data_IF_281397853243
#
_entry.id   IF_281397853243
#
_cell.length_a   1.000
_cell.length_b   1.000
_cell.length_c   1.000
_cell.angle_alpha   90.00
_cell.angle_beta   90.00
_cell.angle_gamma   90.00
#
_symmetry.space_group_name_H-M   'P 1'
#
loop_
_entity.id
_entity.type
_entity.pdbx_description
1 polymer ?
#
# COMPACT_ATOMS: atom_id res chain seq x y z
N UNK A 1 -38.05 -14.63 0.98
CA UNK A 1 -36.72 -15.76 0.76
C UNK A 1 -36.00 -14.42 1.52
N UNK A 2 -34.72 -14.88 1.73
CA UNK A 2 -33.44 -14.15 1.45
C UNK A 2 -33.06 -13.30 -0.02
N UNK A 3 -32.87 -12.09 0.26
CA UNK A 3 -32.72 -11.32 -0.93
C UNK A 3 -31.53 -12.15 -1.72
N UNK A 4 -31.72 -12.01 -2.82
CA UNK A 4 -30.28 -12.50 -3.86
C UNK A 4 -29.05 -12.21 -3.25
N UNK A 5 -28.38 -11.10 -2.74
CA UNK A 5 -27.75 -10.74 -2.40
C UNK A 5 -27.18 -11.19 -1.00
N UNK A 6 -27.97 -11.36 -0.05
CA UNK A 6 -28.10 -12.25 0.85
C UNK A 6 -27.27 -13.76 0.42
N UNK A 7 -28.11 -14.09 -0.31
CA UNK A 7 -27.17 -15.50 -1.13
C UNK A 7 -26.25 -15.36 -1.67
N UNK A 8 -25.48 -14.08 -2.11
CA UNK A 8 -24.10 -13.84 -2.57
C UNK A 8 -23.17 -13.70 -1.34
N UNK A 9 -23.84 -12.68 -0.50
CA UNK A 9 -22.92 -13.12 0.39
C UNK A 9 -22.34 -14.01 0.95
N UNK A 10 -23.21 -14.87 1.59
CA UNK A 10 -23.07 -16.01 1.64
C UNK A 10 -22.36 -16.93 1.37
N UNK A 11 -22.36 -16.96 -0.15
CA UNK A 11 -20.96 -17.68 -1.27
C UNK A 11 -19.59 -17.22 -0.92
N UNK A 12 -19.36 -15.80 -0.65
CA UNK A 12 -18.47 -15.39 -0.61
C UNK A 12 -17.98 -15.20 0.80
N UNK A 13 -18.97 -15.61 1.69
CA UNK A 13 -18.29 -15.55 3.32
C UNK A 13 -17.54 -17.15 3.50
N UNK A 14 -17.77 -18.25 2.34
CA UNK A 14 -17.55 -19.65 2.89
C UNK A 14 -15.73 -19.72 2.92
N UNK A 15 -15.75 -20.22 3.71
CA UNK A 15 -13.88 -20.79 4.12
C UNK A 15 -13.13 -21.11 3.02
N UNK A 16 -13.59 -21.56 1.79
CA UNK A 16 -12.69 -21.68 0.68
C UNK A 16 -12.16 -20.36 0.29
N UNK A 17 -13.24 -19.46 0.02
CA UNK A 17 -12.56 -17.64 -0.34
C UNK A 17 -11.52 -17.29 0.48
N UNK A 18 -11.14 -17.88 1.39
CA UNK A 18 -10.36 -17.10 2.71
C UNK A 18 -9.46 -17.95 3.02
N UNK A 19 -8.80 -19.44 2.05
CA UNK A 19 -7.32 -20.33 2.33
C UNK A 19 -5.91 -20.22 1.33
N UNK A 20 -5.38 -19.83 1.91
CA UNK A 20 -4.14 -19.57 1.43
C UNK A 20 -3.99 -19.99 -0.04
N UNK A 21 -4.06 -21.41 -0.13
CA UNK A 21 -3.64 -22.30 -0.65
C UNK A 21 -4.20 -22.34 -2.15
N UNK A 22 -5.86 -22.43 -1.65
CA UNK A 22 -6.78 -22.19 -2.70
C UNK A 22 -6.50 -21.17 -3.76
N UNK A 23 -5.55 -20.08 -3.47
CA UNK A 23 -4.84 -18.96 -4.63
C UNK A 23 -3.80 -19.95 -5.58
N UNK A 24 -2.95 -20.28 -4.91
CA UNK A 24 -2.26 -21.23 -5.51
C UNK A 24 -3.18 -22.37 -6.75
N UNK A 25 -3.79 -22.98 -6.25
CA UNK A 25 -5.13 -24.15 -7.15
C UNK A 25 -5.39 -23.49 -8.21
N UNK A 26 -6.28 -22.27 -8.00
CA UNK A 26 -6.66 -21.18 -8.91
C UNK A 26 -5.52 -20.57 -10.21
N UNK A 27 -4.80 -20.37 -9.23
CA UNK A 27 -3.53 -19.68 -10.23
C UNK A 27 -3.11 -20.33 -11.39
N UNK A 28 -2.69 -22.16 -10.86
CA UNK A 28 -1.89 -22.62 -12.07
C UNK A 28 -3.05 -23.01 -12.73
N UNK A 29 -4.25 -22.96 -12.36
CA UNK A 29 -5.25 -23.47 -13.31
C UNK A 29 -5.64 -23.38 -14.60
N UNK A 30 -5.76 -24.26 -15.66
CA UNK A 30 -5.87 -24.11 -16.86
C UNK A 30 -7.44 -23.98 -17.21
N UNK A 31 -8.59 -24.34 -16.89
CA UNK A 31 -9.51 -24.14 -16.49
C UNK A 31 -10.14 -24.46 -14.93
N UNK A 32 -11.16 -23.19 -14.58
CA UNK A 32 -11.71 -23.38 -13.46
C UNK A 32 -13.20 -23.43 -12.99
N UNK A 33 -13.53 -24.58 -12.11
CA UNK A 33 -15.11 -24.44 -12.21
C UNK A 33 -15.45 -24.32 -10.63
N UNK A 34 -15.95 -23.71 -10.11
CA UNK A 34 -16.33 -24.07 -9.09
C UNK A 34 -17.86 -24.82 -8.68
N UNK A 35 -17.80 -25.22 -7.47
CA UNK A 35 -19.17 -26.58 -6.91
C UNK A 35 -19.45 -25.91 -6.16
N UNK A 36 -20.41 -25.96 -5.60
CA UNK A 36 -21.58 -25.13 -4.53
C UNK A 36 -22.32 -26.20 -4.50
N UNK A 37 -22.37 -27.44 -3.43
CA UNK A 37 -23.48 -28.29 -3.66
C UNK A 37 -23.63 -29.08 -4.45
N UNK A 38 -24.70 -29.26 -5.02
CA UNK A 38 -24.78 -30.20 -6.55
C UNK A 38 -24.68 -29.17 -7.87
N UNK A 39 -24.50 -27.79 -7.64
CA UNK A 39 -24.51 -26.10 -8.66
C UNK A 39 -22.83 -26.39 -8.85
N UNK A 40 -23.04 -26.50 -10.05
CA UNK A 40 -21.50 -25.56 -10.43
C UNK A 40 -21.64 -24.34 -11.26
N UNK A 41 -20.82 -23.25 -11.32
CA UNK A 41 -20.12 -22.25 -12.27
C UNK A 41 -19.17 -22.32 -12.96
N UNK A 42 -18.92 -21.51 -14.05
CA UNK A 42 -17.28 -20.88 -13.96
C UNK A 42 -16.89 -20.26 -12.84
N UNK A 43 -15.46 -20.42 -13.32
CA UNK A 43 -14.40 -19.41 -12.07
C UNK A 43 -14.71 -17.97 -12.76
N UNK A 44 -14.21 -17.79 -13.53
CA UNK A 44 -14.78 -16.43 -14.06
C UNK A 44 -15.68 -15.46 -13.81
N UNK A 45 -17.28 -16.49 -13.50
CA UNK A 45 -17.91 -15.57 -13.23
C UNK A 45 -18.05 -14.84 -12.05
N UNK A 46 -17.56 -15.96 -10.79
CA UNK A 46 -17.29 -15.23 -9.79
C UNK A 46 -16.07 -14.30 -9.72
N UNK A 47 -14.48 -14.50 -10.30
CA UNK A 47 -13.68 -13.56 -10.31
C UNK A 47 -14.64 -12.34 -11.27
N UNK A 48 -15.45 -12.55 -12.41
CA UNK A 48 -16.03 -10.88 -13.02
C UNK A 48 -16.97 -9.98 -11.95
N UNK A 49 -17.46 -10.73 -11.30
CA UNK A 49 -18.66 -10.66 -10.28
C UNK A 49 -17.97 -9.84 -9.06
N UNK A 50 -16.16 -10.66 -8.18
CA UNK A 50 -15.63 -9.70 -7.46
C UNK A 50 -15.33 -8.51 -7.54
N UNK A 51 -14.62 -8.29 -9.36
CA UNK A 51 -14.05 -6.74 -9.78
C UNK A 51 -15.21 -6.28 -10.14
N UNK A 52 -16.13 -6.44 -10.76
CA UNK A 52 -17.16 -5.70 -10.66
C UNK A 52 -17.77 -4.62 -9.69
N UNK A 53 -18.56 -5.91 -8.80
CA UNK A 53 -19.07 -5.19 -7.20
C UNK A 53 -17.60 -4.38 -6.71
N UNK A 54 -16.29 -4.61 -6.56
CA UNK A 54 -15.69 -3.86 -6.14
C UNK A 54 -15.55 -2.52 -6.91
N UNK A 55 -15.70 -2.33 -8.16
CA UNK A 55 -15.61 -1.04 -9.12
C UNK A 55 -16.50 -0.30 -8.55
N UNK A 56 -17.81 -0.53 -8.51
CA UNK A 56 -19.24 0.00 -8.50
C UNK A 56 -19.87 0.10 -7.07
N UNK A 57 -19.30 -1.04 -6.23
CA UNK A 57 -20.22 -0.74 -4.99
C UNK A 57 -20.07 1.00 -4.31
N UNK A 58 -19.45 1.47 -4.38
CA UNK A 58 -19.28 2.86 -4.05
C UNK A 58 -20.09 3.62 -4.20
N UNK A 59 -21.29 3.05 -4.90
CA UNK A 59 -22.60 3.69 -5.89
C UNK A 59 -24.10 3.45 -5.83
N UNK A 60 -23.76 1.67 -4.85
CA UNK A 60 -24.61 1.33 -4.68
C UNK A 60 -25.15 1.34 -3.41
N UNK A 61 -26.59 0.97 -2.97
CA UNK A 61 -26.70 0.92 -1.70
C UNK A 61 -26.08 0.40 -0.49
N UNK A 62 -25.76 0.36 0.30
CA UNK A 62 -25.74 -0.52 1.93
C UNK A 62 -25.64 -1.45 2.07
N UNK A 63 -27.24 -2.54 1.23
CA UNK A 63 -27.79 -3.75 1.83
C UNK A 63 -27.15 -4.27 0.13
N UNK A 64 -26.67 -4.14 -0.45
CA UNK A 64 -25.48 -4.57 -1.99
C UNK A 64 -24.30 -4.99 -1.26
N UNK A 65 -23.78 -4.90 -0.16
CA UNK A 65 -22.53 -4.92 0.50
C UNK A 65 -22.00 -6.18 0.36
N UNK A 66 -21.15 -7.16 -0.52
CA UNK A 66 -20.89 -8.45 -0.01
C UNK A 66 -19.55 -8.55 -0.04
N UNK A 67 -18.90 -9.58 0.99
CA UNK A 67 -17.38 -10.41 0.76
C UNK A 67 -16.70 -10.29 0.20
N UNK A 68 -16.40 -9.86 -1.03
CA UNK A 68 -16.08 -9.97 -2.40
C UNK A 68 -14.12 -9.48 -2.31
N UNK A 69 -14.20 -8.97 -0.77
CA UNK A 69 -12.69 -8.29 -1.36
C UNK A 69 -11.86 -8.63 -1.55
N UNK A 70 -11.47 -10.42 -0.70
CA UNK A 70 -10.83 -11.19 -0.75
C UNK A 70 -10.13 -11.96 -2.61
N UNK A 71 -11.82 -12.16 -3.15
CA UNK A 71 -11.37 -12.40 -4.29
C UNK A 71 -11.01 -11.71 -5.22
N UNK A 72 -11.52 -9.78 -5.28
CA UNK A 72 -11.12 -9.07 -5.62
C UNK A 72 -9.75 -8.97 -5.81
N UNK A 73 -8.67 -9.00 -4.40
CA UNK A 73 -7.96 -9.08 -4.12
C UNK A 73 -6.49 -10.05 -5.14
N UNK A 74 -7.47 -11.32 -4.40
CA UNK A 74 -6.49 -12.82 -5.50
C UNK A 74 -6.40 -12.47 -7.09
N UNK A 75 -7.74 -12.13 -7.55
CA UNK A 75 -7.54 -11.52 -9.28
C UNK A 75 -6.63 -10.51 -9.39
N UNK A 76 -6.51 -9.52 -8.72
CA UNK A 76 -5.84 -8.15 -8.85
C UNK A 76 -4.70 -8.74 -8.05
N UNK A 77 -4.12 -9.17 -7.77
CA UNK A 77 -2.38 -9.30 -7.44
C UNK A 77 -2.10 -10.43 -7.47
N UNK A 78 -2.80 -11.72 -7.24
CA UNK A 78 -1.76 -13.48 -7.63
C UNK A 78 -2.44 -14.13 -8.65
N UNK A 79 -3.64 -14.03 -9.08
CA UNK A 79 -4.14 -14.67 -10.56
C UNK A 79 -3.66 -14.06 -11.65
N UNK A 80 -3.50 -12.75 -11.64
CA UNK A 80 -2.97 -12.23 -12.67
C UNK A 80 -1.41 -12.36 -13.21
N UNK A 81 -0.64 -12.60 -11.93
CA UNK A 81 0.35 -12.91 -12.04
C UNK A 81 1.28 -13.97 -12.15
N UNK A 82 0.03 -15.37 -11.95
CA UNK A 82 0.69 -16.75 -12.22
C UNK A 82 1.08 -17.01 -13.52
N UNK A 83 0.77 -16.44 -14.83
CA UNK A 83 2.33 -16.17 -15.64
C UNK A 83 1.95 -17.33 -16.84
N UNK A 84 0.91 -18.18 -16.49
CA UNK A 84 0.84 -19.55 -17.51
C UNK A 84 0.07 -19.23 -18.97
N UNK A 85 0.52 -19.81 -19.99
CA UNK A 85 0.06 -19.55 -21.10
C UNK A 85 -1.35 -20.29 -21.98
N UNK A 86 -1.72 -21.11 -20.57
CA UNK A 86 -3.05 -21.77 -21.03
C UNK A 86 -4.22 -21.03 -19.52
N UNK A 87 -3.51 -20.03 -18.86
CA UNK A 87 -4.40 -19.79 -17.73
C UNK A 87 -5.89 -19.55 -18.70
N UNK A 88 -6.78 -19.52 -17.09
CA UNK A 88 -8.55 -20.05 -17.17
C UNK A 88 -8.87 -18.19 -17.62
N UNK A 89 -7.53 -17.22 -17.26
CA UNK A 89 -7.97 -16.03 -17.43
C UNK A 89 -7.99 -15.45 -18.72
N UNK A 90 -7.23 -16.48 -19.70
CA UNK A 90 -7.19 -16.38 -21.09
C UNK A 90 -8.70 -16.46 -22.06
N UNK A 91 -9.18 -17.14 -21.01
CA UNK A 91 -10.94 -17.73 -21.66
C UNK A 91 -11.66 -16.73 -22.25
N UNK A 92 -11.69 -15.49 -21.11
CA UNK A 92 -12.53 -14.34 -21.51
C UNK A 92 -11.61 -12.93 -21.12
N UNK A 93 -12.05 -12.49 -22.67
CA UNK A 93 -11.33 -10.82 -22.84
C UNK A 93 -11.50 -10.02 -22.02
N UNK A 94 -11.91 -9.93 -21.21
CA UNK A 94 -12.06 -9.01 -19.54
C UNK A 94 -10.91 -9.11 -18.54
N UNK A 95 -11.15 -10.51 -18.45
CA UNK A 95 -10.44 -11.30 -17.77
C UNK A 95 -8.76 -11.05 -18.15
N UNK A 96 -8.70 -11.42 -19.40
CA UNK A 96 -7.14 -10.89 -20.23
C UNK A 96 -6.61 -9.34 -20.07
N UNK A 97 -7.56 -8.71 -20.29
CA UNK A 97 -7.61 -7.12 -20.10
C UNK A 97 -7.43 -6.78 -18.64
N UNK A 98 -8.17 -7.19 -17.87
CA UNK A 98 -7.55 -7.11 -16.10
C UNK A 98 -6.38 -7.80 -16.00
N UNK A 99 -6.03 -9.04 -16.81
CA UNK A 99 -4.15 -8.99 -16.25
C UNK A 99 -3.59 -8.42 -16.84
N UNK A 100 -3.86 -8.03 -18.08
CA UNK A 100 -2.66 -7.45 -18.91
C UNK A 100 -2.54 -5.86 -18.02
N UNK A 101 -3.54 -5.40 -17.60
CA UNK A 101 -3.41 -4.26 -16.95
C UNK A 101 -2.40 -4.56 -15.63
N UNK A 102 -3.01 -5.37 -14.63
CA UNK A 102 -2.04 -5.73 -13.42
C UNK A 102 -1.10 -6.22 -13.53
N UNK A 103 -0.31 -6.26 -14.42
CA UNK A 103 0.92 -7.19 -14.69
C UNK A 103 1.91 -6.04 -15.97
N UNK A 104 1.40 -4.74 -16.03
CA UNK A 104 2.00 -3.80 -16.66
C UNK A 104 3.04 -3.57 -15.89
N UNK A 105 4.66 -3.01 -16.37
CA UNK A 105 5.46 -2.72 -16.10
C UNK A 105 5.38 -1.71 -15.36
N UNK A 106 4.50 -0.46 -15.14
CA UNK A 106 4.14 0.60 -14.40
C UNK A 106 4.04 0.02 -12.93
N UNK A 107 3.23 -1.04 -12.95
CA UNK A 107 2.45 -1.72 -11.71
C UNK A 107 2.98 -2.97 -11.48
N UNK A 108 3.93 -3.95 -12.05
CA UNK A 108 4.64 -4.69 -11.48
C UNK A 108 6.56 -4.22 -11.76
N UNK A 109 6.71 -4.51 -10.76
CA UNK A 109 8.15 -4.20 -10.32
C UNK A 109 8.78 -5.43 -10.79
N UNK A 110 8.85 -6.54 -10.91
CA UNK A 110 9.12 -8.17 -11.61
C UNK A 110 9.99 -8.67 -9.75
N UNK A 111 8.45 -9.24 -9.37
CA UNK A 111 8.73 -9.56 -8.14
C UNK A 111 7.88 -9.83 -7.03
N UNK A 112 7.74 -11.09 -6.37
CA UNK A 112 6.46 -11.80 -5.77
C UNK A 112 6.06 -10.88 -4.61
N UNK A 113 6.23 -10.05 -4.35
CA UNK A 113 6.27 -8.86 -3.61
C UNK A 113 4.50 -8.76 -3.11
N UNK A 114 4.15 -8.43 -4.19
CA UNK A 114 2.29 -8.08 -4.04
C UNK A 114 1.49 -9.61 -4.03
N UNK A 115 2.01 -10.55 -4.42
CA UNK A 115 1.31 -11.72 -3.97
C UNK A 115 1.52 -12.31 -2.60
N UNK A 116 2.72 -11.57 -2.11
CA UNK A 116 3.07 -12.76 -0.59
C UNK A 116 2.06 -11.51 0.28
N UNK A 117 2.72 -10.24 -0.18
CA UNK A 117 1.26 -9.12 0.64
C UNK A 117 0.15 -9.46 0.60
N UNK A 118 -0.87 -9.98 -0.29
CA UNK A 118 -1.70 -10.24 -0.86
C UNK A 118 -2.21 -11.10 0.22
N UNK A 119 -1.32 -12.68 -0.12
CA UNK A 119 -1.53 -13.64 0.89
C UNK A 119 -1.70 -13.80 2.11
N UNK A 120 -1.34 -12.32 3.30
CA UNK A 120 -1.50 -11.89 4.48
C UNK A 120 -2.94 -11.35 5.02
N UNK A 121 -4.04 -11.21 3.71
CA UNK A 121 -5.34 -11.52 4.07
C UNK A 121 -5.62 -13.21 4.19
N UNK A 122 -5.38 -13.47 3.88
CA UNK A 122 -6.02 -14.94 3.70
C UNK A 122 -5.46 -15.76 5.19
N UNK A 123 -6.17 -17.15 5.14
CA UNK A 123 -5.97 -17.81 6.37
C UNK A 123 -5.04 -19.06 5.70
N UNK A 124 -3.91 -19.21 7.39
CA UNK A 124 -3.15 -20.52 6.61
C UNK A 124 -3.46 -21.22 7.90
N UNK A 125 -3.03 -22.61 8.15
CA UNK A 125 -2.56 -22.96 9.31
C UNK A 125 -1.25 -23.02 9.73
N UNK A 126 -0.72 -23.05 8.85
CA UNK A 126 1.12 -22.91 9.30
C UNK A 126 1.25 -21.49 9.23
N UNK A 127 1.88 -20.31 9.64
CA UNK A 127 2.30 -19.06 9.58
C UNK A 127 3.29 -18.78 8.48
N UNK A 128 4.47 -19.62 7.85
CA UNK A 128 4.95 -20.18 6.79
C UNK A 128 4.19 -20.63 5.43
N UNK A 129 2.92 -20.79 5.65
CA UNK A 129 2.60 -21.35 3.90
C UNK A 129 2.22 -19.99 3.93
N UNK A 130 1.91 -18.70 3.67
CA UNK A 130 1.80 -17.77 3.29
C UNK A 130 2.96 -16.87 2.09
N UNK A 131 4.30 -18.02 2.54
CA UNK A 131 5.92 -18.09 1.47
C UNK A 131 5.47 -19.56 0.87
N UNK A 132 5.64 -20.54 1.05
CA UNK A 132 5.59 -21.94 1.18
C UNK A 132 4.27 -22.12 -0.53
N UNK A 133 3.01 -21.74 0.08
CA UNK A 133 2.60 -21.48 -0.72
C UNK A 133 2.46 -21.04 -2.13
N UNK A 134 3.46 -19.94 -2.68
CA UNK A 134 3.64 -19.00 -3.54
C UNK A 134 5.57 -19.40 -4.24
N UNK A 135 6.54 -20.86 -3.23
CA UNK A 135 7.30 -20.68 -3.88
C UNK A 135 7.35 -20.92 -5.10
N UNK A 136 6.25 -21.75 -5.77
CA UNK A 136 5.94 -22.49 -7.00
C UNK A 136 5.68 -21.23 -8.18
N UNK A 137 5.39 -19.76 -7.89
CA UNK A 137 5.39 -18.84 -8.69
C UNK A 137 6.24 -18.07 -9.38
N UNK A 138 6.08 -18.24 -10.99
CA UNK A 138 7.35 -17.53 -11.71
C UNK A 138 8.00 -16.56 -11.04
N UNK A 139 7.92 -15.48 -10.26
CA UNK A 139 8.40 -14.63 -9.94
C UNK A 139 9.39 -14.98 -8.55
N UNK A 140 9.13 -16.52 -7.91
CA UNK A 140 9.36 -16.54 -7.10
C UNK A 140 11.09 -17.81 -6.96
N UNK A 141 11.33 -17.17 -8.11
CA UNK A 141 12.72 -18.08 -9.38
C UNK A 141 13.77 -16.95 -8.92
N UNK A 142 15.07 -17.53 -8.27
CA UNK A 142 16.45 -17.35 -8.33
C UNK A 142 16.90 -16.44 -9.58
N UNK A 143 18.20 -16.18 -9.11
CA UNK A 143 18.54 -15.04 -10.12
C UNK A 143 19.20 -16.14 -11.40
N UNK A 144 19.11 -17.40 -11.91
CA UNK A 144 19.59 -17.76 -12.62
C UNK A 144 17.90 -18.73 -13.32
N UNK A 145 17.14 -18.19 -12.85
CA UNK A 145 15.65 -18.82 -13.31
C UNK A 145 15.40 -20.06 -12.89
N UNK A 146 16.24 -21.30 -12.55
CA UNK A 146 16.23 -22.47 -12.28
C UNK A 146 15.54 -23.05 -11.27
N UNK A 147 16.05 -22.27 -9.69
CA UNK A 147 15.63 -22.73 -8.56
C UNK A 147 14.76 -22.22 -8.15
N UNK A 148 13.85 -22.09 -6.57
CA UNK A 148 13.02 -21.15 -6.01
C UNK A 148 13.62 -20.31 -5.72
N UNK A 149 13.66 -18.95 -4.62
CA UNK A 149 14.38 -18.48 -4.07
C UNK A 149 14.86 -18.98 -2.74
N UNK A 150 14.07 -19.42 -1.84
CA UNK A 150 14.38 -20.27 -1.04
C UNK A 150 13.70 -21.84 -0.97
N UNK A 151 14.56 -22.67 -0.62
CA UNK A 151 13.73 -23.90 -0.35
C UNK A 151 12.84 -24.27 0.93
N UNK A 152 11.83 -25.32 1.06
CA UNK A 152 11.22 -25.21 2.08
C UNK A 152 11.10 -25.89 2.53
N UNK A 153 11.39 -25.41 3.92
CA UNK A 153 11.82 -25.95 4.85
C UNK A 153 10.69 -25.93 6.58
N UNK A 154 9.64 -26.85 7.42
CA UNK A 154 9.00 -26.65 7.86
C UNK A 154 10.18 -26.93 9.32
N UNK A 155 11.05 -27.68 9.31
CA UNK A 155 11.82 -27.20 10.22
C UNK A 155 12.43 -26.24 10.86
N UNK A 156 12.58 -25.52 9.98
CA UNK A 156 13.41 -23.88 9.97
C UNK A 156 12.37 -22.79 10.90
N UNK A 157 13.01 -21.92 11.81
CA UNK A 157 11.80 -21.42 12.62
C UNK A 157 11.16 -20.18 11.22
N UNK A 158 10.20 -19.95 11.45
CA UNK A 158 9.04 -18.83 10.94
C UNK A 158 10.13 -17.39 10.29
N UNK A 159 10.82 -16.83 11.82
CA UNK A 159 11.75 -15.82 11.85
C UNK A 159 12.79 -15.63 10.41
N UNK A 160 13.60 -16.62 10.63
CA UNK A 160 14.73 -17.27 9.78
C UNK A 160 14.34 -17.63 8.39
N UNK A 161 12.69 -18.39 8.12
CA UNK A 161 12.60 -18.10 6.97
C UNK A 161 12.62 -16.71 6.03
N UNK A 162 11.68 -15.92 7.55
CA UNK A 162 11.15 -14.44 6.54
C UNK A 162 12.01 -14.06 6.13
N UNK A 163 13.74 -13.86 7.17
CA UNK A 163 14.79 -13.57 7.15
C UNK A 163 15.39 -13.53 5.74
N UNK A 164 15.71 -15.16 5.63
CA UNK A 164 15.86 -15.86 4.56
C UNK A 164 15.50 -15.10 3.23
N UNK A 165 14.02 -15.17 3.01
CA UNK A 165 13.19 -14.99 1.92
C UNK A 165 13.50 -13.16 1.86
N UNK A 166 13.04 -12.21 2.64
CA UNK A 166 13.39 -10.98 2.30
C UNK A 166 15.16 -10.89 1.75
N UNK A 167 16.16 -11.25 2.58
CA UNK A 167 17.27 -11.08 1.81
C UNK A 167 17.42 -11.72 0.01
N UNK A 168 16.84 -13.01 0.10
CA UNK A 168 17.05 -13.22 -1.30
C UNK A 168 16.15 -12.63 -2.30
N UNK A 169 15.01 -12.33 -2.06
CA UNK A 169 14.03 -11.28 -2.90
C UNK A 169 14.91 -9.39 -2.98
N UNK A 170 15.42 -9.30 -2.14
CA UNK A 170 16.49 -8.03 -2.05
C UNK A 170 17.85 -7.55 -3.10
N UNK A 171 18.39 -9.25 -3.05
CA UNK A 171 19.78 -9.30 -3.33
C UNK A 171 19.09 -9.94 -4.90
N UNK A 172 18.49 -10.56 -5.17
CA UNK A 172 17.56 -10.91 -6.67
C UNK A 172 17.26 -9.78 -7.56
N UNK A 173 16.66 -9.00 -7.18
CA UNK A 173 15.24 -8.23 -7.87
C UNK A 173 16.62 -7.03 -7.41
N UNK A 174 17.27 -6.39 -6.69
CA UNK A 174 17.71 -4.90 -6.65
C UNK A 174 16.95 -4.51 -6.36
N UNK A 175 15.58 -4.78 -5.61
CA UNK A 175 14.29 -3.75 -5.57
C UNK A 175 14.14 -3.38 -3.98
N UNK A 176 13.75 -2.41 -3.32
CA UNK A 176 13.89 -2.04 -1.98
C UNK A 176 11.93 -2.16 -1.77
N UNK A 177 11.38 -2.77 -2.88
CA UNK A 177 10.12 -2.71 -2.34
C UNK A 177 9.32 -3.49 -1.64
N UNK A 178 10.63 -4.50 -1.37
CA UNK A 178 10.15 -4.72 -0.18
C UNK A 178 9.55 -4.13 1.32
N UNK A 179 10.32 -3.11 1.59
CA UNK A 179 10.39 -2.24 2.67
C UNK A 179 8.90 -1.49 2.39
N UNK A 180 8.34 -1.71 1.40
CA UNK A 180 7.20 -1.10 1.34
C UNK A 180 6.41 -1.82 2.44
N UNK A 181 6.11 -3.28 2.04
CA UNK A 181 5.49 -4.17 2.87
C UNK A 181 5.55 -4.75 4.17
N UNK A 182 6.38 -3.73 4.86
CA UNK A 182 6.57 -3.65 6.20
C UNK A 182 5.77 -2.96 6.94
N UNK A 183 5.20 -3.82 8.07
CA UNK A 183 4.43 -3.10 8.93
C UNK A 183 4.99 -3.40 10.48
N UNK A 184 4.40 -2.30 11.39
CA UNK A 184 4.08 -2.78 12.55
C UNK A 184 3.27 -1.78 13.54
N UNK A 185 2.79 -2.11 14.64
CA UNK A 185 1.61 -2.04 15.02
C UNK A 185 2.24 -1.34 16.21
N UNK A 186 2.88 -1.42 16.74
CA UNK A 186 3.63 -0.81 18.10
C UNK A 186 4.19 0.42 17.89
N UNK A 187 4.28 1.02 18.82
CA UNK A 187 5.57 2.86 18.07
C UNK A 187 6.82 2.14 18.65
N UNK A 188 7.39 1.57 19.73
CA UNK A 188 8.73 0.92 19.73
C UNK A 188 9.35 -0.24 18.87
N UNK A 189 8.53 -0.23 17.71
CA UNK A 189 8.67 -1.15 16.67
C UNK A 189 9.19 -2.78 17.70
N UNK A 190 8.70 -2.73 18.70
CA UNK A 190 8.95 -3.79 19.80
C UNK A 190 7.37 -4.61 19.85
N UNK A 191 7.59 -6.41 19.10
CA UNK A 191 6.29 -6.59 18.69
C UNK A 191 7.25 -8.33 19.54
N UNK A 192 6.38 -8.84 20.24
CA UNK A 192 6.08 -10.52 20.30
C UNK A 192 6.37 -11.16 19.47
N UNK A 193 5.13 -10.90 18.31
CA UNK A 193 5.10 -11.91 17.19
C UNK A 193 6.48 -12.10 16.17
N UNK A 194 6.81 -10.40 16.72
CA UNK A 194 8.45 -10.75 15.47
C UNK A 194 9.77 -11.60 16.00
N UNK A 195 9.79 -12.13 17.59
CA UNK A 195 10.46 -13.00 17.66
C UNK A 195 12.08 -12.13 17.59
N UNK A 196 12.14 -11.06 17.42
CA UNK A 196 13.69 -10.40 17.14
C UNK A 196 14.22 -10.38 15.47
N UNK A 197 12.87 -10.41 14.57
CA UNK A 197 13.21 -10.03 13.36
C UNK A 197 14.07 -8.93 12.92
N UNK A 198 14.83 -8.47 12.11
CA UNK A 198 14.81 -6.64 11.91
C UNK A 198 13.38 -5.75 11.15
N UNK A 199 13.96 -4.67 11.73
CA UNK A 199 12.38 -4.02 11.44
C UNK A 199 12.24 -4.19 10.21
N UNK A 200 13.03 -4.36 9.24
CA UNK A 200 12.97 -4.09 7.51
C UNK A 200 12.62 -5.44 7.16
N UNK A 201 12.23 -6.56 7.95
CA UNK A 201 11.92 -7.72 7.40
C UNK A 201 10.10 -7.86 7.58
N UNK A 202 9.62 -8.21 6.58
CA UNK A 202 7.89 -8.33 6.91
C UNK A 202 7.66 -9.27 7.54
N UNK A 203 6.78 -9.25 8.07
CA UNK A 203 6.00 -10.85 8.80
C UNK A 203 4.74 -11.09 7.86
N UNK A 204 5.48 -12.46 7.06
CA UNK A 204 4.49 -12.41 5.84
C UNK A 204 3.18 -13.26 6.49
N UNK A 205 3.00 -13.61 7.61
CA UNK A 205 1.61 -14.11 8.28
C UNK A 205 0.68 -12.86 8.72
N UNK A 206 1.26 -11.68 9.33
CA UNK A 206 0.62 -11.11 9.92
C UNK A 206 -0.49 -10.42 9.20
N UNK A 207 -1.60 -10.61 9.29
CA UNK A 207 -2.86 -9.63 8.56
C UNK A 207 -2.54 -8.32 8.27
N UNK A 208 -2.74 -7.42 7.27
CA UNK A 208 -1.97 -6.20 6.69
C UNK A 208 -3.13 -5.17 7.77
N UNK A 209 -1.95 -4.55 8.44
CA UNK A 209 -2.73 -3.18 9.35
C UNK A 209 -3.44 -2.44 8.64
N UNK A 210 -2.94 -2.20 7.28
CA UNK A 210 -3.58 -0.59 7.05
C UNK A 210 -3.28 -0.88 5.02
N UNK A 211 -4.37 -0.62 4.55
CA UNK A 211 -3.42 -0.55 2.76
C UNK A 211 -2.46 -0.26 2.67
N UNK A 212 -1.50 -1.19 2.11
CA UNK A 212 -0.41 -0.42 1.73
C UNK A 212 -0.28 0.64 0.88
N UNK A 213 0.76 1.34 0.89
CA UNK A 213 0.89 2.77 -0.54
C UNK A 213 1.46 1.90 -1.65
N UNK A 214 0.26 1.31 -2.31
CA UNK A 214 0.57 0.46 -3.71
C UNK A 214 1.40 1.66 -4.19
N UNK A 215 2.56 0.79 -4.34
CA UNK A 215 3.68 1.50 -4.91
C UNK A 215 3.54 1.60 -6.94
N UNK A 216 3.05 2.52 -6.95
CA UNK A 216 2.93 2.65 -9.20
C UNK A 216 3.92 3.41 -9.03
N UNK A 217 4.62 3.72 -10.57
CA UNK A 217 5.78 3.99 -11.06
C UNK A 217 5.32 5.57 -10.80
N UNK A 218 4.24 5.95 -11.34
CA UNK A 218 4.18 7.51 -11.00
C UNK A 218 3.85 8.06 -9.91
N UNK A 219 4.20 7.31 -8.67
CA UNK A 219 4.52 7.77 -7.00
C UNK A 219 5.73 7.25 -6.66
N UNK A 220 6.60 6.66 -7.53
CA UNK A 220 7.97 5.97 -7.18
C UNK A 220 9.20 7.69 -6.41
N UNK A 221 9.06 7.58 -5.25
CA UNK A 221 9.79 8.85 -4.99
C UNK A 221 11.27 8.58 -4.98
N UNK A 222 11.96 7.78 -6.04
CA UNK A 222 13.38 7.64 -6.47
C UNK A 222 13.65 6.70 -7.44
N UNK A 223 13.07 7.12 -8.61
CA UNK A 223 13.47 6.24 -9.89
C UNK A 223 14.65 5.16 -9.95
N UNK A 224 14.50 4.13 -9.59
CA UNK A 224 15.61 3.42 -10.39
C UNK A 224 16.43 3.21 -11.31
N UNK A 225 15.62 4.35 -12.62
CA UNK A 225 16.28 4.45 -13.24
C UNK A 225 17.11 6.37 -13.68
N UNK A 226 18.65 5.86 -13.17
CA UNK A 226 19.54 6.47 -13.38
C UNK A 226 20.80 6.91 -12.45
N UNK A 227 20.40 6.41 -11.11
CA UNK A 227 21.05 6.43 -10.22
C UNK A 227 21.96 4.94 -10.17
N UNK A 228 21.90 4.03 -11.29
CA UNK A 228 22.36 2.71 -11.47
C UNK A 228 23.71 2.39 -10.64
N UNK A 229 24.61 3.16 -11.07
CA UNK A 229 25.95 3.08 -10.65
C UNK A 229 26.23 3.17 -9.17
N UNK A 230 25.57 3.26 -8.28
CA UNK A 230 25.23 3.18 -6.64
C UNK A 230 24.44 3.26 -5.43
N UNK A 231 23.59 2.59 -6.05
CA UNK A 231 22.50 1.73 -5.35
C UNK A 231 23.15 0.45 -4.71
N UNK A 232 23.52 1.02 -3.31
CA UNK A 232 24.02 0.00 -2.34
C UNK A 232 22.70 -0.81 -1.84
N UNK A 233 22.85 -2.19 -1.91
CA UNK A 233 21.65 -3.18 -1.53
C UNK A 233 22.80 -4.25 -0.81
N UNK A 234 23.31 -4.33 0.37
CA UNK A 234 24.09 -5.76 0.89
C UNK A 234 23.54 -5.64 1.95
N UNK A 235 23.55 -7.17 2.41
CA UNK A 235 22.63 -7.81 3.30
C UNK A 235 23.76 -8.07 4.50
N UNK A 236 24.21 -7.95 5.76
CA UNK A 236 25.26 -9.02 6.55
C UNK A 236 24.37 -9.30 7.71
N UNK A 237 24.51 -10.71 7.55
CA UNK A 237 23.11 -11.15 8.91
C UNK A 237 22.35 -10.73 8.97
N UNK A 238 22.25 -9.86 9.91
CA UNK A 238 20.51 -9.00 10.23
C UNK A 238 20.80 -7.88 9.80
N UNK A 239 21.72 -6.93 9.31
CA UNK A 239 21.67 -5.19 8.97
C UNK A 239 21.16 -5.73 7.52
N UNK A 240 20.60 -4.31 7.44
CA UNK A 240 20.51 -4.31 5.68
C UNK A 240 21.37 -2.80 5.31
N UNK A 241 22.16 -2.47 4.82
CA UNK A 241 22.73 -1.33 4.22
C UNK A 241 22.14 -0.58 2.58
N UNK A 242 22.01 0.45 2.90
CA UNK A 242 21.60 0.85 1.65
C UNK A 242 21.70 2.36 1.48
N UNK A 243 21.46 2.91 0.32
CA UNK A 243 21.64 4.15 0.04
C UNK A 243 20.65 5.47 0.54
N UNK A 244 20.36 6.15 1.26
CA UNK A 244 19.83 6.97 1.54
C UNK A 244 19.87 8.73 1.64
N UNK A 245 18.77 9.47 1.22
CA UNK A 245 18.95 11.07 1.63
C UNK A 245 18.09 10.67 2.91
N UNK A 246 18.50 11.67 4.14
CA UNK A 246 17.82 11.79 5.73
C UNK A 246 17.65 12.87 5.22
N UNK A 247 16.66 13.72 5.12
CA UNK A 247 16.02 14.53 5.05
C UNK A 247 15.66 16.21 5.98
N UNK A 248 14.65 15.55 7.05
CA UNK A 248 13.85 16.31 8.21
C UNK A 248 13.61 15.39 9.34
N UNK A 249 13.26 15.71 10.54
CA UNK A 249 13.07 14.90 11.92
C UNK A 249 11.53 15.61 11.85
N UNK A 250 10.58 14.17 12.19
CA UNK A 250 9.27 15.07 12.79
C UNK A 250 9.50 15.47 14.21
N UNK A 251 8.70 16.89 14.32
CA UNK A 251 9.02 17.58 15.61
C UNK A 251 7.65 17.21 16.36
N UNK A 252 6.31 17.24 15.16
CA UNK A 252 5.01 16.83 15.93
C UNK A 252 4.43 15.58 15.34
N UNK A 253 3.54 15.45 15.81
CA UNK A 253 2.76 13.57 15.43
C UNK A 253 1.19 13.64 16.04
N UNK A 254 -0.18 13.65 15.29
CA UNK A 254 -1.25 13.28 15.91
C UNK A 254 -1.07 12.00 17.01
N UNK A 255 -2.39 11.54 17.62
CA UNK A 255 -2.79 10.54 18.35
C UNK A 255 -2.58 9.89 16.42
N UNK A 256 -2.78 8.12 16.86
CA UNK A 256 -2.87 7.15 15.96
C UNK A 256 -4.85 7.55 15.10
N UNK A 257 -5.29 7.74 14.30
CA UNK A 257 -6.58 7.69 13.75
C UNK A 257 -7.47 6.98 13.98
N UNK A 258 -8.61 6.89 14.40
CA UNK A 258 -9.48 6.21 14.40
C UNK A 258 -9.68 5.30 13.18
N UNK A 259 -10.43 4.24 13.27
CA UNK A 259 -10.65 3.11 11.67
C UNK A 259 -12.02 3.05 11.56
N UNK A 260 -12.95 3.66 12.34
CA UNK A 260 -14.53 4.30 12.36
C UNK A 260 -14.56 5.17 11.30
N UNK A 261 -15.59 5.08 10.18
CA UNK A 261 -15.99 6.16 9.26
C UNK A 261 -16.31 7.36 9.72
N UNK A 262 -16.85 7.36 10.91
CA UNK A 262 -17.65 8.58 11.38
C UNK A 262 -16.89 9.49 12.27
N UNK A 263 -15.15 9.45 12.37
CA UNK A 263 -14.18 9.97 13.25
C UNK A 263 -13.32 11.05 11.87
N UNK A 264 -13.98 10.70 10.27
CA UNK A 264 -12.87 11.37 9.36
C UNK A 264 -13.02 12.62 9.61
N UNK A 265 -14.46 13.63 9.96
CA UNK A 265 -14.39 14.78 9.91
C UNK A 265 -13.24 15.23 10.99
N UNK A 266 -12.87 14.75 11.94
CA UNK A 266 -12.22 15.14 13.01
C UNK A 266 -10.97 15.10 12.56
N UNK A 267 -10.15 13.60 11.69
CA UNK A 267 -9.58 13.47 11.50
C UNK A 267 -8.89 14.34 10.12
N UNK A 268 -10.02 15.15 9.61
CA UNK A 268 -9.44 16.32 8.32
C UNK A 268 -9.41 17.40 9.44
N UNK A 269 -9.39 17.63 10.53
CA UNK A 269 -9.90 18.58 11.18
C UNK A 269 -8.13 18.75 11.81
N UNK A 270 -7.84 17.68 12.82
CA UNK A 270 -6.69 17.52 13.01
C UNK A 270 -5.60 17.50 11.63
N UNK A 271 -5.57 17.30 10.41
CA UNK A 271 -4.56 17.03 9.62
C UNK A 271 -4.44 18.32 9.08
N UNK A 272 -5.37 19.11 8.84
CA UNK A 272 -5.54 20.89 8.35
C UNK A 272 -4.84 21.68 9.46
N UNK A 273 -4.91 21.15 11.27
CA UNK A 273 -4.36 21.98 12.16
C UNK A 273 -3.27 21.79 11.75
N UNK A 274 -2.36 20.78 11.28
CA UNK A 274 -0.75 20.58 11.12
C UNK A 274 -0.59 21.31 9.73
N UNK A 275 -1.11 20.96 8.55
CA UNK A 275 -1.10 21.33 7.50
C UNK A 275 -0.75 22.84 7.44
N UNK A 276 -1.92 23.61 7.70
CA UNK A 276 -2.31 25.07 7.59
C UNK A 276 -0.94 25.54 7.92
N UNK A 277 0.50 25.44 8.66
CA UNK A 277 1.30 25.72 9.02
C UNK A 277 2.73 25.72 7.77
N UNK A 278 2.44 25.53 7.09
CA UNK A 278 3.07 25.18 6.16
C UNK A 278 2.78 26.38 4.89
N UNK A 279 3.94 27.06 4.86
CA UNK A 279 4.06 28.51 3.87
C UNK A 279 2.99 28.29 2.50
N UNK A 280 2.44 29.02 2.32
CA UNK A 280 1.63 29.13 0.70
C UNK A 280 2.64 29.62 -0.26
N UNK A 281 3.37 28.69 -0.54
CA UNK A 281 4.02 29.16 -2.25
C UNK A 281 3.25 29.57 -2.94
N UNK A 282 2.66 28.45 -3.49
CA UNK A 282 1.60 28.22 -5.13
C UNK A 282 0.16 27.43 -4.43
N UNK A 283 -0.65 28.80 -4.25
CA UNK A 283 -2.04 28.68 -3.86
C UNK A 283 -2.77 27.22 -4.77
N UNK A 284 -2.71 27.09 -5.94
CA UNK A 284 -3.05 26.37 -7.07
C UNK A 284 -2.93 24.77 -6.11
N UNK A 285 -1.36 24.55 -6.30
CA UNK A 285 -0.94 23.29 -5.48
C UNK A 285 -1.19 23.24 -4.05
N UNK A 286 -1.22 24.11 -3.03
CA UNK A 286 -1.22 23.78 -2.02
C UNK A 286 -2.54 23.21 -1.01
N UNK A 287 -3.69 23.36 -1.76
CA UNK A 287 -5.12 22.78 -1.56
C UNK A 287 -4.75 21.49 -2.54
N UNK A 288 -4.96 21.42 -3.39
CA UNK A 288 -4.07 20.01 -4.15
C UNK A 288 -3.56 19.42 -3.11
N UNK A 289 -2.15 19.58 -3.15
CA UNK A 289 -1.56 18.81 -1.81
C UNK A 289 -2.21 18.54 -0.19
N UNK A 290 -2.85 19.52 0.07
CA UNK A 290 -3.94 19.39 1.07
C UNK A 290 -4.78 18.22 0.71
N UNK A 291 -5.65 17.78 -0.17
CA UNK A 291 -6.48 16.97 -0.42
C UNK A 291 -5.73 15.63 -0.74
N UNK A 292 -4.76 15.68 -1.32
CA UNK A 292 -3.49 14.47 -1.65
C UNK A 292 -3.26 13.80 -0.18
N UNK A 293 -3.17 14.65 1.08
CA UNK A 293 -2.77 14.21 2.46
C UNK A 293 -3.46 13.09 2.83
N UNK A 294 -4.98 13.58 2.80
CA UNK A 294 -5.60 12.44 3.24
C UNK A 294 -6.60 11.09 1.87
N UNK A 295 -5.98 11.27 0.73
CA UNK A 295 -6.33 10.20 -0.08
C UNK A 295 -4.62 9.53 -1.12
N UNK A 296 -4.56 8.37 -0.80
CA UNK A 296 -3.21 8.27 -1.76
C UNK A 296 -3.38 7.74 -3.33
N UNK A 297 -4.55 7.37 -4.19
CA UNK A 297 -4.67 7.34 -5.05
C UNK A 297 -6.89 7.68 -5.47
N UNK A 298 -6.85 8.12 -6.59
CA UNK A 298 -8.28 8.79 -6.38
C UNK A 298 -9.06 8.17 -7.83
N UNK A 299 -9.86 8.36 -8.36
CA UNK A 299 -10.30 7.13 -9.47
C UNK A 299 -10.35 8.17 -10.11
N UNK A 300 -10.81 9.50 -10.07
CA UNK A 300 -10.58 10.78 -11.08
C UNK A 300 -10.08 12.12 -10.14
N UNK A 301 -8.72 12.30 -10.34
CA UNK A 301 -8.25 12.75 -9.79
C UNK A 301 -8.54 14.32 -9.98
N UNK A 302 -9.15 14.73 -11.04
CA UNK A 302 -9.78 16.39 -11.34
C UNK A 302 -11.03 16.84 -10.87
N UNK A 303 -11.74 15.44 -9.91
CA UNK A 303 -12.76 15.34 -9.21
C UNK A 303 -12.74 15.74 -7.57
N UNK A 304 -11.52 15.80 -7.25
CA UNK A 304 -10.84 15.54 -5.71
C UNK A 304 -11.17 16.43 -4.94
N UNK A 305 -10.79 17.65 -5.16
CA UNK A 305 -10.89 18.72 -4.70
C UNK A 305 -12.72 18.80 -4.62
N UNK A 306 -13.48 18.80 -5.86
CA UNK A 306 -14.93 19.26 -5.94
C UNK A 306 -15.72 18.31 -4.78
N UNK A 307 -15.00 16.80 -4.59
CA UNK A 307 -15.71 15.88 -4.02
C UNK A 307 -15.41 15.93 -1.90
N UNK A 308 -13.59 16.70 -2.22
CA UNK A 308 -13.62 17.03 -1.05
C UNK A 308 -14.16 18.08 0.02
N UNK A 309 -14.39 19.07 -1.04
CA UNK A 309 -15.51 19.90 -0.75
C UNK A 309 -17.06 19.58 -0.38
N UNK A 310 -17.77 19.23 -1.32
CA UNK A 310 -19.06 18.17 -1.00
C UNK A 310 -18.49 17.37 0.26
N UNK A 311 -17.76 16.74 0.53
CA UNK A 311 -18.18 16.23 2.04
C UNK A 311 -18.49 17.19 3.19
N UNK A 312 -16.97 18.05 3.19
CA UNK A 312 -17.16 18.87 3.96
C UNK A 312 -18.24 19.87 4.33
N UNK A 313 -19.15 20.23 3.36
CA UNK A 313 -19.97 20.37 3.42
C UNK A 313 -21.41 19.50 3.87
N UNK A 314 -21.30 18.46 3.55
CA UNK A 314 -22.43 17.55 4.42
C UNK A 314 -22.01 17.02 5.62
N UNK A 315 -20.71 16.52 6.02
CA UNK A 315 -20.45 16.07 6.82
C UNK A 315 -19.28 16.77 8.56
N UNK A 316 -18.43 17.99 7.81
CA UNK A 316 -17.68 18.79 8.41
C UNK A 316 -18.32 20.07 9.42
N UNK A 317 -18.21 20.37 10.59
CA UNK A 317 -18.57 21.92 11.18
C UNK A 317 -18.56 22.87 10.11
N UNK A 318 -20.24 23.62 9.88
CA UNK A 318 -20.07 24.51 9.49
C UNK A 318 -18.97 25.88 9.35
N UNK A 319 -17.93 25.98 10.63
CA UNK A 319 -17.00 26.77 10.45
C UNK A 319 -15.81 26.45 9.35
N UNK A 320 -15.65 25.01 9.58
CA UNK A 320 -14.49 24.70 8.91
C UNK A 320 -14.58 24.38 7.02
N UNK A 321 -15.86 24.23 6.81
CA UNK A 321 -16.41 23.79 5.39
C UNK A 321 -16.78 25.75 4.96
N UNK A 322 -16.77 26.70 6.22
CA UNK A 322 -16.68 28.47 5.17
C UNK A 322 -15.67 28.37 5.05
N UNK A 323 -14.86 27.93 6.06
CA UNK A 323 -13.27 28.29 5.80
C UNK A 323 -12.82 28.39 4.40
N UNK A 324 -13.17 26.50 4.05
CA UNK A 324 -12.59 26.04 2.30
C UNK A 324 -13.44 26.76 1.26
N UNK A 325 -14.65 27.16 1.69
CA UNK A 325 -15.27 27.32 0.56
C UNK A 325 -14.88 29.19 0.57
N UNK A 326 -14.09 29.86 1.33
CA UNK A 326 -13.80 31.17 1.08
C UNK A 326 -12.48 31.31 -0.05
N UNK A 327 -11.95 29.73 -0.17
CA UNK A 327 -10.62 29.83 -1.35
C UNK A 327 -10.95 29.57 -2.05
N UNK A 328 -11.14 30.88 -3.24
CA UNK A 328 -11.50 30.59 -4.54
C UNK A 328 -11.18 29.86 -5.35
N UNK A 329 -10.07 28.68 -5.52
CA UNK A 329 -9.72 27.69 -5.72
C UNK A 329 -10.48 26.60 -5.71
N UNK A 330 -11.11 26.42 -4.46
CA UNK A 330 -11.71 25.21 -4.06
C UNK A 330 -13.55 25.98 -4.47
N UNK A 331 -13.81 26.52 -3.81
CA UNK A 331 -14.82 27.29 -3.85
C UNK A 331 -15.45 27.17 -5.95
N UNK A 332 -14.18 27.10 -7.31
CA UNK A 332 -14.13 27.30 -8.21
C UNK A 332 -14.21 25.60 -8.39
N UNK A 333 -13.89 24.57 -8.16
CA UNK A 333 -13.94 23.15 -7.99
C UNK A 333 -15.43 22.56 -8.10
N UNK A 334 -15.99 23.10 -6.35
CA UNK A 334 -17.54 22.54 -6.14
C UNK A 334 -18.57 23.00 -6.95
N UNK A 335 -17.77 24.22 -7.92
CA UNK A 335 -19.73 24.64 -9.43
C UNK A 335 -18.70 24.09 -10.21
N UNK A 336 -17.90 23.99 -10.47
CA UNK A 336 -17.41 23.48 -12.04
C UNK A 336 -17.68 21.72 -12.82
N UNK A 337 -17.49 20.79 -11.66
CA UNK A 337 -17.43 19.83 -11.60
C UNK A 337 -19.00 18.77 -11.80
N UNK A 338 -20.12 18.50 -13.06
CA UNK A 338 -20.94 17.50 -12.93
C UNK A 338 -21.42 16.66 -11.90
N UNK A 339 -20.12 15.54 -11.67
CA UNK A 339 -19.92 14.24 -11.19
C UNK A 339 -19.07 14.45 -9.61
N UNK A 340 -20.22 15.48 -8.58
CA UNK A 340 -19.42 15.37 -7.46
C UNK A 340 -20.36 14.19 -6.52
N UNK A 341 -19.08 13.93 -5.96
CA UNK A 341 -19.54 12.79 -4.55
C UNK A 341 -18.99 12.86 -3.50
N UNK A 342 -19.40 13.65 -2.51
CA UNK A 342 -18.84 13.13 -1.01
C UNK A 342 -18.74 11.93 -0.20
N UNK A 343 -19.34 10.75 -1.01
CA UNK A 343 -19.26 9.29 -0.86
C UNK A 343 -18.06 8.85 -0.85
N UNK A 344 -17.20 8.79 -2.04
CA UNK A 344 -16.43 8.89 -2.72
C UNK A 344 -15.14 9.21 -2.41
N UNK A 345 -15.04 10.92 -1.62
CA UNK A 345 -14.41 11.33 -0.79
C UNK A 345 -14.15 10.17 0.33
N UNK A 346 -15.08 10.27 1.03
CA UNK A 346 -15.41 9.39 1.99
C UNK A 346 -14.73 8.21 2.04
N UNK A 347 -15.14 7.20 1.17
CA UNK A 347 -14.83 6.20 1.06
C UNK A 347 -13.03 5.69 1.12
N UNK A 348 -12.74 6.66 -0.02
CA UNK A 348 -11.31 6.44 0.31
C UNK A 348 -10.58 6.87 0.87
N UNK A 349 -10.74 8.17 1.71
CA UNK A 349 -10.23 9.02 2.60
C UNK A 349 -10.30 8.22 4.32
N UNK A 350 -11.58 7.49 4.19
CA UNK A 350 -11.68 6.81 5.70
C UNK A 350 -10.54 5.38 5.19
N UNK A 351 -10.44 4.56 4.68
CA UNK A 351 -9.71 3.37 4.30
C UNK A 351 -8.24 4.22 4.32
N UNK A 352 -7.50 4.97 3.63
CA UNK A 352 -6.48 5.46 3.89
C UNK A 352 -6.42 6.55 5.03
N UNK A 353 -6.66 7.24 5.29
CA UNK A 353 -6.06 7.77 6.92
C UNK A 353 -6.43 6.95 8.20
N UNK A 354 -7.24 5.91 7.63
CA UNK A 354 -7.43 4.65 9.50
C UNK A 354 -6.07 4.67 10.38
N UNK A 355 -6.01 4.48 11.24
CA UNK A 355 -4.86 3.73 11.63
C UNK A 355 -3.68 4.73 11.75
N UNK A 356 -3.37 5.53 10.55
CA UNK A 356 -2.12 6.54 10.08
C UNK A 356 -2.12 7.82 11.62
N UNK A 357 -1.24 8.39 11.45
CA UNK A 357 -1.13 9.24 12.01
C UNK A 357 -0.54 10.76 10.62
N UNK A 358 -0.93 11.75 10.74
CA UNK A 358 -0.07 12.92 10.55
C UNK A 358 0.89 13.14 11.50
N UNK A 359 1.78 14.06 10.71
CA UNK A 359 3.06 14.22 11.34
C UNK A 359 3.60 15.83 10.68
N UNK A 360 3.95 16.53 10.90
CA UNK A 360 4.70 17.61 11.16
C UNK A 360 6.79 17.65 11.75
N UNK A 361 7.00 18.64 10.65
CA UNK A 361 8.46 17.87 10.55
C UNK A 361 9.58 19.50 10.94
N UNK A 362 10.74 19.56 11.08
CA UNK A 362 11.65 21.06 11.52
C UNK A 362 11.71 21.74 10.25
N UNK A 363 11.93 21.10 9.21
CA UNK A 363 11.73 22.35 8.25
C UNK A 363 10.34 22.17 7.34
N UNK A 364 9.08 21.81 7.51
CA UNK A 364 8.15 22.29 7.56
C UNK A 364 7.40 21.65 6.48
N UNK A 365 7.82 20.02 6.33
CA UNK A 365 7.25 19.66 5.39
C UNK A 365 5.87 18.63 7.03
N UNK A 366 4.63 18.60 5.99
CA UNK A 366 3.47 17.56 6.92
C UNK A 366 3.30 16.64 5.60
N UNK A 367 2.97 15.52 6.36
CA UNK A 367 2.44 14.04 5.86
C UNK A 367 1.95 13.34 6.54
N UNK A 368 1.74 12.29 5.82
CA UNK A 368 0.68 10.90 6.66
C UNK A 368 1.50 9.89 6.36
N UNK A 369 2.13 9.15 7.79
CA UNK A 369 2.49 8.34 8.46
C UNK A 369 1.84 6.86 8.95
N UNK A 370 2.77 5.73 8.71
CA UNK A 370 1.92 4.89 9.65
C UNK A 370 2.20 4.91 10.98
N UNK A 371 0.74 3.89 12.07
CA UNK A 371 0.79 4.03 13.19
C UNK A 371 1.55 4.14 14.16
N UNK A 372 3.15 3.36 13.66
CA UNK A 372 4.32 3.61 14.64
C UNK A 372 5.00 4.88 14.73
N UNK A 373 4.99 5.41 13.70
CA UNK A 373 6.00 6.71 13.38
C UNK A 373 5.71 7.71 14.99
N UNK A 374 6.94 8.17 15.30
CA UNK A 374 6.65 8.98 16.70
C UNK A 374 7.81 10.33 16.16
N UNK A 375 7.22 10.95 17.20
CA UNK A 375 8.46 12.39 17.62
C UNK A 375 9.91 12.08 17.31
N UNK A 376 11.12 12.29 16.54
CA UNK A 376 12.43 12.27 16.66
C UNK A 376 12.76 11.54 15.26
N UNK A 377 11.62 10.71 14.82
CA UNK A 377 11.80 9.84 13.93
C UNK A 377 12.07 10.90 12.26
N UNK A 378 12.91 10.09 11.32
CA UNK A 378 13.66 10.66 10.59
C UNK A 378 12.57 10.25 8.67
N UNK A 379 12.58 11.37 8.26
CA UNK A 379 12.03 11.23 6.49
C UNK A 379 13.27 10.98 6.22
N UNK A 380 13.49 10.18 5.39
CA UNK A 380 14.20 9.16 4.42
C UNK A 380 13.46 8.96 3.43
N UNK A 381 14.38 8.50 2.14
CA UNK A 381 14.21 8.75 0.74
C UNK A 381 15.62 7.60 0.38
N UNK A 382 15.44 5.77 0.69
CA UNK A 382 15.95 5.73 0.07
C UNK A 382 15.87 5.04 -1.22
N UNK A 383 17.12 5.12 -1.80
CA UNK A 383 16.81 4.89 -3.15
C UNK A 383 16.57 3.20 -3.81
N UNK A 384 15.77 3.10 -4.60
CA UNK A 384 15.08 1.96 -5.24
C UNK A 384 14.01 1.52 -3.98
N UNK A 385 13.80 2.35 -3.27
CA UNK A 385 12.23 2.37 -2.48
C UNK A 385 11.63 3.01 -3.17
N UNK A 386 10.03 2.66 -3.40
CA UNK A 386 9.60 3.79 -4.47
C UNK A 386 8.43 5.13 -3.50
N UNK A 387 8.91 4.78 -2.25
CA UNK A 387 7.96 5.46 -1.25
C UNK A 387 9.09 6.58 -0.32
N UNK A 388 8.79 7.62 0.39
CA UNK A 388 9.70 7.86 1.21
C UNK A 388 9.06 7.16 2.64
N UNK A 389 9.74 7.24 3.17
CA UNK A 389 9.90 6.04 4.85
C UNK A 389 10.56 7.40 5.92
N UNK A 390 9.49 6.77 7.03
CA UNK A 390 10.20 7.00 8.26
C UNK A 390 11.33 6.37 8.93
N UNK A 391 12.41 6.73 9.21
CA UNK A 391 13.62 6.00 10.01
C UNK A 391 13.38 6.42 11.46
N UNK A 392 14.00 5.12 12.61
CA UNK A 392 14.12 5.79 13.99
C UNK A 392 15.49 5.76 14.10
N UNK A 393 16.53 6.39 14.53
CA UNK A 393 17.85 6.76 14.82
C UNK A 393 17.79 5.41 16.04
N UNK A 394 18.42 4.78 15.57
CA UNK A 394 19.99 3.66 17.06
C UNK A 394 20.39 5.30 17.81
N UNK A 395 21.21 4.07 18.83
CA UNK A 395 22.43 5.13 19.63
C UNK A 395 23.66 5.25 18.72
N UNK A 396 23.90 3.95 17.65
CA UNK A 396 24.96 4.38 16.77
C UNK A 396 24.46 5.39 15.38
N UNK A 397 25.70 5.84 14.93
CA UNK A 397 25.35 6.80 13.87
C UNK A 397 25.13 6.58 12.11
N UNK A 398 24.31 6.70 11.80
CA UNK A 398 23.46 6.13 10.72
C UNK A 398 23.53 4.60 11.04
N UNK A 399 22.61 4.19 12.03
CA UNK A 399 22.08 2.55 12.46
C UNK A 399 20.32 3.20 12.87
N UNK A 400 19.61 2.50 12.07
CA UNK A 400 18.19 2.65 11.67
C UNK A 400 17.19 1.51 12.19
N UNK A 401 15.96 1.51 12.92
CA UNK A 401 15.31 0.92 12.65
C UNK A 401 14.08 1.38 11.55
N UNK A 402 13.14 0.74 10.56
CA UNK A 402 12.42 1.03 9.56
C UNK A 402 11.48 1.00 10.37
N UNK A 403 10.48 2.09 10.38
CA UNK A 403 9.43 2.24 10.86
C UNK A 403 7.82 2.37 10.36
N UNK A 404 8.38 2.57 8.58
CA UNK A 404 7.19 2.78 7.71
C UNK A 404 7.09 3.27 6.75
N UNK A 405 6.49 3.29 5.38
CA UNK A 405 6.53 4.28 4.45
C UNK A 405 5.08 5.32 5.12
N UNK A 406 5.84 6.71 4.34
CA UNK A 406 4.93 8.01 4.52
C UNK A 406 4.81 8.50 3.48
N UNK A 407 3.53 8.94 3.40
CA UNK A 407 2.79 10.38 2.25
C UNK A 407 3.49 11.16 2.58
N UNK A 408 4.25 12.01 1.52
CA UNK A 408 4.47 13.23 1.86
C UNK A 408 4.07 14.41 0.27
N UNK A 409 2.83 14.91 0.48
CA UNK A 409 2.03 15.18 -0.85
C UNK A 409 3.50 16.87 -1.25
N UNK A 410 3.78 16.53 -2.65
CA UNK A 410 4.98 17.53 -3.23
C UNK A 410 6.23 16.57 -3.13
N UNK A 411 6.70 15.82 -2.39
CA UNK A 411 7.85 15.07 -2.51
C UNK A 411 7.85 13.84 -3.24
N UNK A 412 6.62 13.85 -3.77
CA UNK A 412 6.15 12.13 -4.25
C UNK A 412 7.11 12.14 -5.52
N UNK A 413 6.59 11.29 -6.69
CA UNK A 413 6.95 11.25 -8.49
C UNK A 413 8.34 11.76 -8.85
N UNK A 414 9.11 11.54 -7.75
CA UNK A 414 10.63 12.03 -7.71
C UNK A 414 10.97 13.33 -7.69
N UNK A 415 9.62 13.81 -7.55
CA UNK A 415 10.42 15.58 -7.01
C UNK A 415 11.56 15.55 -6.18
N UNK A 416 11.64 14.83 -5.15
CA UNK A 416 12.85 14.91 -4.17
C UNK A 416 14.47 15.07 -5.23
N UNK A 417 14.33 13.66 -5.81
CA UNK A 417 15.26 13.32 -7.11
C UNK A 417 15.60 14.62 -8.38
N UNK A 418 14.54 15.25 -8.47
CA UNK A 418 14.95 16.59 -9.14
C UNK A 418 15.35 17.32 -8.25
N UNK A 419 14.57 17.70 -7.16
CA UNK A 419 15.75 18.45 -6.27
C UNK A 419 17.09 18.45 -6.17
N UNK A 420 17.47 17.01 -5.49
CA UNK A 420 18.66 16.70 -5.55
C UNK A 420 19.56 17.15 -6.57
N UNK A 421 18.96 16.73 -8.26
CA UNK A 421 19.92 16.62 -9.07
C UNK A 421 20.16 18.59 -9.71
N UNK A 422 19.22 18.93 -8.92
CA UNK A 422 19.28 21.14 -8.94
C UNK A 422 20.40 21.25 -8.12
N UNK A 423 20.48 20.42 -7.20
CA UNK A 423 21.51 20.72 -6.21
C UNK A 423 20.87 21.92 -4.77
N UNK A 424 19.55 21.41 -5.12
CA UNK A 424 18.60 22.18 -4.06
C UNK A 424 17.93 21.76 -2.64
N UNK A 425 18.84 20.61 -2.38
CA UNK A 425 18.84 19.94 -0.66
C UNK A 425 20.13 20.41 -0.58
N UNK A 426 19.87 20.44 1.30
CA UNK A 426 21.12 20.18 2.10
C UNK A 426 21.99 19.13 2.80
N UNK A 427 20.88 18.36 2.01
CA UNK A 427 21.63 16.33 2.23
C UNK A 427 21.77 15.83 1.11
N UNK A 428 23.22 15.08 1.87
CA UNK A 428 23.61 14.28 0.85
C UNK A 428 23.37 12.91 0.61
N UNK A 429 23.14 12.04 -0.25
CA UNK A 429 23.37 10.46 -0.35
C UNK A 429 24.63 9.78 0.32
N UNK A 430 23.90 8.80 1.47
CA UNK A 430 24.99 8.10 2.63
C UNK A 430 24.49 6.80 2.73
N UNK A 431 25.29 5.84 3.21
CA UNK A 431 24.57 4.76 2.99
C UNK A 431 24.08 4.57 4.71
N UNK A 432 23.01 3.74 5.06
CA UNK A 432 22.47 3.96 6.32
C UNK A 432 22.98 2.70 6.55
N UNK A 433 22.30 1.75 7.78
CA UNK A 433 21.67 0.48 8.08
C UNK A 433 20.52 0.07 8.88
N UNK A 434 19.61 -0.22 8.11
CA UNK A 434 18.58 -0.98 9.11
C UNK A 434 18.66 -2.02 10.07
N UNK A 435 18.32 -2.22 10.86
CA UNK A 435 18.04 -3.38 12.23
C UNK A 435 16.91 -3.97 12.32
#
# INVERSE_FOLDING_TARGET
>A
MPDEWTAVGKLFERPWFRRVWVLQEIGVAKKATAFCGGLTIDFSEIALFAQFHHSVKKFLPKRTNVATYHSYLALADIWARFGTVGSWMNGDPILKAIREFWVAPERSANGIVEVLHTSRFFQATRDVDHVYGFLGHVEAKSQDGKSNLIEVDYKRPTEETYLLLATQLLLSTRSLRLLCVVQHWHEDLVDAERKGLPSWVPMFHSAPLYEFLIPHSSYDASPAQGLSNNVVISVDGRALTVAALITDSVTQISAPFSDDEQSLPQILYHGWEYYKRIPVRDPDMYYTRLCWLFVQVYDLPSSLQADFMAYCQQYCSTPFYQHFLSVPQLAKAQSSTANISAHRFASRASEYCARRRVFFTEEGLCGMALRPARKGDKVAFIFGCPMPVLLRPSSEPLVFRFVGQAQIPGLMRGQILKMLRKGSLRTHPQNIVLT
#
